data_IF_437879693673
#
_entry.id   IF_437879693673
#
_cell.length_a   1.000
_cell.length_b   1.000
_cell.length_c   1.000
_cell.angle_alpha   90.00
_cell.angle_beta   90.00
_cell.angle_gamma   90.00
#
_symmetry.space_group_name_H-M   'P 1'
#
loop_
_entity.id
_entity.type
_entity.pdbx_description
1 polymer ?
#
# COMPACT_ATOMS: atom_id res chain seq x y z
N UNK A 1 33.67 39.75 -18.10
CA UNK A 1 32.31 38.13 -17.56
C UNK A 1 32.86 39.02 -16.13
N UNK A 2 31.54 39.21 -15.85
CA UNK A 2 31.21 40.18 -14.01
C UNK A 2 31.48 38.73 -12.86
N UNK A 3 32.56 39.01 -11.98
CA UNK A 3 33.22 38.33 -11.11
C UNK A 3 32.22 37.62 -9.92
N UNK A 4 31.10 38.33 -10.51
CA UNK A 4 29.78 37.25 -9.48
C UNK A 4 29.33 36.29 -10.31
N UNK A 5 29.77 35.56 -12.06
CA UNK A 5 28.98 34.94 -12.50
C UNK A 5 30.19 33.64 -12.20
N UNK A 6 31.92 33.97 -12.11
CA UNK A 6 32.88 33.16 -11.74
C UNK A 6 32.45 32.29 -10.54
N UNK A 7 32.01 33.26 -9.68
CA UNK A 7 31.76 32.33 -8.01
C UNK A 7 30.53 31.69 -8.16
N UNK A 8 29.39 32.13 -9.06
CA UNK A 8 28.06 31.44 -8.89
C UNK A 8 28.33 29.62 -9.34
N UNK A 9 29.22 29.87 -10.92
CA UNK A 9 29.82 28.44 -11.50
C UNK A 9 30.61 27.79 -10.42
N UNK A 10 31.46 28.32 -9.74
CA UNK A 10 32.46 27.92 -8.61
C UNK A 10 31.68 26.90 -7.30
N UNK A 11 30.56 27.89 -7.05
CA UNK A 11 29.48 27.05 -6.06
C UNK A 11 28.89 25.99 -6.39
N UNK A 12 28.76 26.30 -7.66
CA UNK A 12 27.48 24.85 -8.60
C UNK A 12 28.45 23.90 -8.69
N UNK A 13 29.71 24.04 -8.91
CA UNK A 13 30.68 23.20 -9.48
C UNK A 13 31.27 22.24 -7.92
N UNK A 14 31.53 23.16 -6.49
CA UNK A 14 31.99 22.52 -5.49
C UNK A 14 30.36 21.77 -4.81
N UNK A 15 29.25 22.40 -5.52
CA UNK A 15 28.06 21.47 -5.10
C UNK A 15 27.97 20.11 -5.65
N UNK A 16 28.05 19.78 -7.17
CA UNK A 16 28.22 18.76 -7.53
C UNK A 16 29.74 18.16 -7.55
N UNK A 17 30.36 18.25 -7.27
CA UNK A 17 31.80 18.09 -6.73
C UNK A 17 31.65 16.78 -5.31
N UNK A 18 30.92 17.28 -4.72
CA UNK A 18 30.60 16.44 -3.29
C UNK A 18 30.37 15.01 -3.72
N UNK A 19 30.56 14.47 -4.39
CA UNK A 19 30.90 12.61 -4.44
C UNK A 19 31.05 12.10 -2.74
N UNK A 20 30.10 11.63 -2.68
CA UNK A 20 30.36 11.08 -1.08
C UNK A 20 30.92 10.02 -1.25
N UNK A 21 32.18 9.49 -1.11
CA UNK A 21 32.72 8.16 -1.19
C UNK A 21 32.28 6.91 -0.54
N UNK A 22 31.87 7.40 0.59
CA UNK A 22 31.03 6.29 1.64
C UNK A 22 29.54 5.79 0.82
N UNK A 23 28.80 6.45 0.28
CA UNK A 23 27.51 6.42 -0.11
C UNK A 23 27.10 5.20 -1.12
N UNK A 24 28.50 5.51 -1.79
CA UNK A 24 28.53 4.81 -3.31
C UNK A 24 29.75 2.97 -3.10
N UNK A 25 30.28 2.77 -2.32
CA UNK A 25 30.90 1.44 -1.94
C UNK A 25 29.85 0.57 -1.17
N UNK A 26 28.83 0.49 -0.87
CA UNK A 26 28.07 -0.40 -0.24
C UNK A 26 26.48 -0.03 -0.70
N UNK A 27 26.17 -1.74 -1.37
CA UNK A 27 24.48 -1.96 -1.75
C UNK A 27 23.89 -1.15 -0.40
N UNK A 28 22.56 -0.22 -0.83
CA UNK A 28 21.34 0.49 0.19
C UNK A 28 20.07 0.07 -0.27
N UNK A 29 19.77 -0.88 0.82
CA UNK A 29 18.44 -1.11 0.31
C UNK A 29 17.05 -0.31 1.18
N UNK A 30 16.34 0.39 0.98
CA UNK A 30 15.15 0.74 1.30
C UNK A 30 13.92 0.35 1.14
N UNK A 31 13.22 -0.36 2.59
CA UNK A 31 11.99 -1.54 2.42
C UNK A 31 11.05 -0.73 2.83
N UNK A 32 9.69 -0.85 1.92
CA UNK A 32 8.26 -0.22 2.65
C UNK A 32 7.52 -1.55 2.68
N UNK A 33 6.53 -1.16 3.94
CA UNK A 33 5.41 -2.57 4.01
C UNK A 33 4.32 -1.44 3.76
N UNK A 34 3.33 -2.02 2.95
CA UNK A 34 1.97 -1.70 3.03
C UNK A 34 0.60 -2.14 3.07
N UNK A 35 -0.13 -1.72 3.79
CA UNK A 35 -1.43 -2.93 3.86
C UNK A 35 -2.28 -2.32 2.84
N UNK A 36 -2.63 -2.72 1.74
CA UNK A 36 -3.24 -2.22 0.39
C UNK A 36 -4.85 -2.01 0.81
N UNK A 37 -5.10 -2.94 1.78
CA UNK A 37 -6.49 -2.66 2.10
C UNK A 37 -7.24 -1.63 2.70
N UNK A 38 -7.98 -0.93 2.51
CA UNK A 38 -8.73 0.63 3.28
C UNK A 38 -9.60 -0.44 4.59
N UNK A 39 -10.12 -1.06 4.44
CA UNK A 39 -10.75 -1.98 5.54
C UNK A 39 -10.12 -3.84 5.95
N UNK A 40 -9.71 -3.52 6.72
CA UNK A 40 -9.63 -5.38 7.11
C UNK A 40 -10.96 -5.31 7.94
N UNK A 41 -11.61 -6.72 6.97
CA UNK A 41 -12.50 -7.51 7.99
C UNK A 41 -11.94 -9.46 8.07
N UNK A 42 -12.51 -9.51 9.13
CA UNK A 42 -12.58 -11.05 9.44
C UNK A 42 -12.80 -12.03 8.53
N UNK A 43 -11.82 -12.98 8.07
CA UNK A 43 -12.47 -13.52 7.19
C UNK A 43 -12.51 -13.16 5.76
N UNK A 44 -12.08 -12.18 5.49
CA UNK A 44 -11.79 -11.18 4.14
C UNK A 44 -10.50 -11.03 3.89
N UNK A 45 -10.13 -10.95 2.54
CA UNK A 45 -8.71 -10.98 1.88
C UNK A 45 -8.13 -9.84 2.46
N UNK A 46 -6.94 -9.73 2.95
CA UNK A 46 -5.74 -8.53 2.82
C UNK A 46 -4.56 -8.77 2.19
N UNK A 47 -4.33 -7.61 1.58
CA UNK A 47 -3.10 -7.41 0.81
C UNK A 47 -1.89 -6.95 1.34
N UNK A 48 -1.07 -7.67 1.56
CA UNK A 48 0.42 -6.76 2.33
C UNK A 48 1.24 -6.61 1.04
N UNK A 49 1.71 -5.20 0.73
CA UNK A 49 3.07 -5.05 0.16
C UNK A 49 4.12 -4.52 0.32
N UNK A 50 4.87 -5.77 -0.26
CA UNK A 50 6.56 -5.01 0.77
C UNK A 50 7.43 -4.75 -0.98
N UNK A 51 7.90 -3.56 -0.86
CA UNK A 51 8.67 -3.08 -2.00
C UNK A 51 9.94 -3.03 -1.76
N UNK A 52 11.11 -3.21 -2.25
CA UNK A 52 12.63 -3.42 -2.08
C UNK A 52 12.83 -2.36 -2.77
N UNK A 53 13.73 -1.14 -2.64
CA UNK A 53 14.25 -0.36 -3.39
C UNK A 53 15.81 -0.42 -3.11
N UNK A 54 16.50 -0.24 -4.16
CA UNK A 54 18.01 -0.52 -4.37
C UNK A 54 18.42 1.08 -4.63
N UNK A 55 18.68 2.17 -4.11
CA UNK A 55 19.44 3.42 -4.06
C UNK A 55 21.05 3.48 -4.12
N UNK A 56 21.48 2.52 -4.57
CA UNK A 56 22.84 2.32 -4.53
C UNK A 56 23.22 2.05 -5.86
N UNK A 57 24.30 2.38 -6.63
CA UNK A 57 24.77 1.86 -7.84
C UNK A 57 25.62 0.57 -7.46
N UNK A 58 25.54 -0.14 -6.35
CA UNK A 58 25.74 -1.86 -6.49
C UNK A 58 24.91 -2.40 -5.99
N UNK A 59 25.34 -3.42 -6.39
CA UNK A 59 23.89 -4.93 -6.63
C UNK A 59 23.86 -5.36 -5.06
N UNK A 60 22.76 -5.31 -4.56
CA UNK A 60 22.20 -6.06 -3.50
C UNK A 60 22.23 -7.43 -4.02
N UNK A 61 23.06 -8.71 -2.90
CA UNK A 61 23.12 -10.12 -2.81
C UNK A 61 22.20 -11.00 -1.55
N UNK A 62 21.57 -11.81 -1.87
CA UNK A 62 21.03 -12.64 -0.98
C UNK A 62 20.50 -12.22 0.02
N UNK A 63 19.22 -11.18 -0.86
CA UNK A 63 18.14 -10.39 -0.15
C UNK A 63 16.95 -11.37 0.26
N UNK A 64 16.69 -11.37 1.43
CA UNK A 64 15.55 -11.92 2.40
C UNK A 64 14.46 -10.96 2.96
N UNK A 65 13.56 -11.44 2.61
CA UNK A 65 12.40 -10.61 3.76
C UNK A 65 11.36 -11.93 4.37
N UNK A 66 11.65 -11.48 5.98
CA UNK A 66 10.98 -11.98 6.77
C UNK A 66 9.90 -11.14 7.84
N UNK A 67 8.64 -11.97 7.46
CA UNK A 67 7.48 -10.59 8.24
C UNK A 67 7.15 -11.97 9.49
N UNK A 68 6.81 -11.23 10.43
CA UNK A 68 6.53 -11.80 11.21
C UNK A 68 4.64 -12.07 11.31
N UNK A 69 4.54 -13.07 11.04
CA UNK A 69 2.35 -12.73 10.88
C UNK A 69 2.40 -14.00 11.27
N UNK A 70 1.79 -14.52 12.82
CA UNK A 70 1.71 -15.51 12.87
C UNK A 70 0.77 -16.48 12.38
N UNK A 71 0.19 -17.99 12.47
CA UNK A 71 -0.55 -18.57 11.84
C UNK A 71 -2.00 -18.96 12.46
N UNK A 72 -1.75 -18.21 13.52
CA UNK A 72 -3.33 -18.26 14.39
C UNK A 72 -3.98 -17.22 14.15
N UNK A 73 -3.31 -15.99 13.65
CA UNK A 73 -4.36 -14.92 13.50
C UNK A 73 -4.22 -14.73 12.26
N UNK A 74 -3.24 -15.19 11.12
CA UNK A 74 -3.50 -15.14 9.67
C UNK A 74 -3.66 -16.84 8.98
N UNK A 75 -4.15 -16.74 8.13
CA UNK A 75 -3.89 -17.88 7.04
C UNK A 75 -3.74 -17.00 6.34
N UNK A 76 -2.78 -18.21 5.29
CA UNK A 76 -2.30 -17.61 4.24
C UNK A 76 -2.63 -18.13 2.67
N UNK A 77 -2.74 -17.32 1.92
CA UNK A 77 -3.49 -17.65 0.45
C UNK A 77 -2.89 -17.68 -0.70
N UNK A 78 -1.95 -16.44 -0.53
CA UNK A 78 -0.84 -16.57 -1.38
C UNK A 78 0.46 -15.38 -1.46
N UNK A 79 1.57 -15.63 -1.91
CA UNK A 79 2.69 -15.67 -1.34
C UNK A 79 3.42 -16.16 -0.20
N UNK A 80 4.49 -15.81 0.19
CA UNK A 80 5.07 -15.76 1.84
C UNK A 80 5.89 -15.09 2.25
N UNK A 81 5.65 -15.58 3.80
CA UNK A 81 5.82 -14.51 4.72
C UNK A 81 7.68 -14.27 4.78
N UNK A 82 8.55 -15.56 4.04
CA UNK A 82 9.78 -15.59 4.00
C UNK A 82 9.57 -15.23 2.36
N UNK A 83 10.78 -14.61 1.56
CA UNK A 83 11.18 -14.89 0.37
C UNK A 83 12.47 -14.48 0.45
N UNK A 84 13.46 -14.89 -0.51
CA UNK A 84 14.64 -14.77 -0.93
C UNK A 84 14.74 -14.79 -2.53
N UNK A 85 15.44 -13.38 -2.67
CA UNK A 85 15.83 -12.75 -4.24
C UNK A 85 17.78 -13.24 -4.14
N UNK A 86 18.14 -13.76 -5.27
CA UNK A 86 19.32 -13.74 -5.55
C UNK A 86 19.87 -12.65 -5.62
N UNK A 87 19.65 -11.57 -5.66
CA UNK A 87 19.95 -10.02 -6.09
C UNK A 87 18.90 -8.70 -6.54
N UNK A 88 19.11 -7.63 -5.95
CA UNK A 88 18.40 -6.20 -6.19
C UNK A 88 19.49 -5.92 -7.56
N UNK A 89 19.06 -5.19 -8.24
CA UNK A 89 20.32 -4.96 -9.40
C UNK A 89 20.10 -3.41 -8.69
N UNK A 90 21.37 -2.47 -9.27
CA UNK A 90 21.43 -1.39 -8.96
C UNK A 90 20.46 -0.12 -9.16
N UNK A 91 20.01 1.11 -8.74
CA UNK A 91 18.85 1.35 -9.03
C UNK A 91 17.39 0.74 -9.52
N UNK A 92 17.05 -0.59 -8.91
CA UNK A 92 16.26 -1.32 -9.03
C UNK A 92 15.56 -1.27 -8.00
N UNK A 93 13.79 -1.95 -8.37
CA UNK A 93 12.84 -1.94 -7.15
C UNK A 93 12.52 -3.92 -7.56
N UNK A 94 11.86 -4.14 -6.26
CA UNK A 94 11.26 -5.29 -6.21
C UNK A 94 10.33 -5.00 -5.65
N UNK A 95 9.41 -6.01 -6.22
CA UNK A 95 7.94 -6.14 -5.07
C UNK A 95 7.37 -7.48 -4.86
N UNK A 96 7.36 -7.32 -3.65
CA UNK A 96 6.32 -8.67 -3.18
C UNK A 96 4.93 -8.64 -2.40
N UNK A 97 3.76 -9.59 -3.25
CA UNK A 97 2.81 -9.41 -2.88
C UNK A 97 2.48 -10.50 -1.64
N UNK A 98 1.67 -10.14 -0.36
CA UNK A 98 1.25 -11.29 0.40
C UNK A 98 -0.19 -11.09 1.07
N UNK A 99 -1.00 -12.15 0.31
CA UNK A 99 -2.12 -12.27 0.46
C UNK A 99 -2.71 -13.22 1.84
N UNK A 100 -3.44 -12.83 3.04
CA UNK A 100 -3.69 -13.40 4.20
C UNK A 100 -5.05 -12.75 4.59
N UNK A 101 -6.01 -14.11 5.20
CA UNK A 101 -7.07 -13.72 5.87
C UNK A 101 -7.16 -13.69 6.92
N UNK A 102 -7.43 -12.73 7.76
CA UNK A 102 -7.29 -12.91 9.18
C UNK A 102 -8.71 -13.87 9.83
N UNK A 103 -7.94 -14.24 10.74
CA UNK A 103 -9.15 -15.17 11.54
C UNK A 103 -9.82 -14.61 12.42
N UNK A 104 -9.31 -13.96 13.50
CA UNK A 104 -10.15 -13.03 13.98
C UNK A 104 -10.36 -11.23 14.31
N UNK A 105 -11.66 -10.75 14.60
CA UNK A 105 -11.85 -9.64 14.54
C UNK A 105 -10.93 -8.99 15.94
N UNK A 106 -10.43 -7.95 15.73
CA UNK A 106 -9.81 -7.05 16.81
C UNK A 106 -8.45 -6.06 16.30
N UNK A 107 -8.14 -5.37 17.48
CA UNK A 107 -6.55 -4.88 17.20
C UNK A 107 -5.33 -5.73 16.36
N UNK A 108 -4.83 -5.44 15.81
CA UNK A 108 -3.66 -6.27 14.87
C UNK A 108 -2.31 -4.83 14.88
N UNK A 109 -1.48 -5.06 15.54
CA UNK A 109 -0.25 -4.35 15.00
C UNK A 109 0.37 -5.02 14.07
N UNK A 110 0.84 -4.29 13.00
CA UNK A 110 1.09 -4.22 11.89
C UNK A 110 2.87 -4.19 11.94
N UNK A 111 4.36 -4.76 12.37
CA UNK A 111 5.22 -4.37 12.80
C UNK A 111 5.76 -4.14 11.76
N UNK A 112 7.19 -4.11 11.56
CA UNK A 112 7.85 -4.29 10.37
C UNK A 112 8.40 -5.39 10.30
N UNK A 113 8.93 -6.04 8.90
CA UNK A 113 9.10 -6.86 8.35
C UNK A 113 10.58 -6.36 8.22
N UNK A 114 11.65 -7.72 8.89
CA UNK A 114 13.08 -8.15 9.01
C UNK A 114 13.79 -8.10 7.31
N UNK A 115 14.75 -7.53 7.20
CA UNK A 115 15.20 -7.64 5.91
C UNK A 115 16.51 -7.75 5.48
N UNK A 116 16.83 -9.53 4.92
CA UNK A 116 18.99 -9.31 5.40
C UNK A 116 19.24 -9.48 3.92
N UNK A 117 20.38 -8.76 3.94
CA UNK A 117 21.04 -8.89 2.62
C UNK A 117 22.70 -9.13 2.72
N UNK A 118 23.51 -9.13 1.51
CA UNK A 118 24.99 -8.84 1.04
C UNK A 118 24.89 -7.61 0.56
N UNK A 119 26.00 -6.55 1.37
CA UNK A 119 26.25 -5.24 0.53
C UNK A 119 27.38 -5.77 0.20
N UNK A 120 27.33 -6.43 -0.85
CA UNK A 120 28.15 -6.57 -2.14
C UNK A 120 29.19 -8.05 -2.20
N UNK A 121 29.75 -8.24 -3.10
CA UNK A 121 30.19 -9.67 -3.32
C UNK A 121 30.62 -10.59 -2.14
N UNK A 122 31.58 -10.31 -1.26
CA UNK A 122 31.72 -10.87 0.17
C UNK A 122 31.72 -10.30 1.16
N UNK A 123 30.50 -9.42 1.13
CA UNK A 123 29.70 -8.52 2.18
C UNK A 123 29.14 -9.30 3.32
N UNK A 124 29.38 -9.02 4.28
CA UNK A 124 29.06 -9.39 6.06
C UNK A 124 27.49 -9.23 5.38
N UNK A 125 26.03 -9.95 6.18
CA UNK A 125 24.79 -9.75 6.45
C UNK A 125 24.70 -8.77 6.68
N UNK A 126 23.91 -7.92 6.26
CA UNK A 126 23.43 -6.50 6.71
C UNK A 126 22.19 -6.79 7.07
N UNK A 127 21.39 -6.02 8.07
CA UNK A 127 20.23 -6.38 8.51
C UNK A 127 19.38 -4.86 8.13
N UNK A 128 18.13 -4.85 8.20
CA UNK A 128 17.51 -3.92 7.73
C UNK A 128 16.36 -4.06 7.87
N UNK A 129 15.11 -3.00 8.02
CA UNK A 129 13.35 -3.41 8.63
C UNK A 129 13.00 -2.25 7.80
N UNK A 130 11.78 -2.70 7.32
CA UNK A 130 10.48 -1.99 6.40
C UNK A 130 10.12 -1.16 7.54
N UNK A 131 9.52 -0.21 6.69
CA UNK A 131 8.52 0.64 7.27
C UNK A 131 7.16 -0.39 8.00
N UNK A 132 6.49 0.15 9.23
CA UNK A 132 5.91 -0.37 10.14
C UNK A 132 4.22 0.26 9.96
N UNK A 133 3.18 -0.40 9.30
CA UNK A 133 1.94 0.52 8.92
C UNK A 133 1.29 0.97 10.31
N UNK A 134 1.45 -0.11 11.74
CA UNK A 134 1.15 -0.10 12.88
C UNK A 134 -0.06 -0.13 13.21
N UNK A 135 -0.83 -0.31 14.21
CA UNK A 135 -2.13 -0.47 14.69
C UNK A 135 -3.04 -0.38 13.76
N UNK A 136 -3.83 -1.71 13.26
CA UNK A 136 -5.22 -1.35 12.16
C UNK A 136 -6.00 -2.53 13.48
N UNK A 137 -7.41 -1.71 12.83
CA UNK A 137 -8.41 -2.53 13.15
C UNK A 137 -9.15 -3.30 12.38
N UNK A 138 -9.14 -4.56 12.71
CA UNK A 138 -9.75 -5.68 11.92
C UNK A 138 -11.75 -6.21 12.17
N UNK A 139 -11.85 -5.43 11.12
CA UNK A 139 -13.55 -5.08 11.73
C UNK A 139 -14.07 -6.88 11.85
N UNK A 140 -15.38 -6.85 12.84
CA UNK A 140 -16.24 -7.96 12.59
C UNK A 140 -16.69 -7.84 10.75
N UNK A 141 -17.35 -9.07 10.53
CA UNK A 141 -18.09 -9.01 9.18
C UNK A 141 -19.96 -8.34 9.29
N UNK A 142 -20.06 -8.23 10.57
CA UNK A 142 -21.50 -8.05 10.44
C UNK A 142 -21.46 -6.42 10.86
N UNK A 143 -20.51 -5.98 11.54
CA UNK A 143 -20.10 -4.67 11.71
C UNK A 143 -19.95 -3.81 10.69
N UNK A 144 -18.79 -4.55 9.74
CA UNK A 144 -18.91 -3.41 8.45
C UNK A 144 -19.37 -3.95 7.29
N UNK A 145 -20.40 -4.92 7.18
CA UNK A 145 -21.54 -4.97 6.66
C UNK A 145 -22.73 -3.80 6.85
N UNK A 146 -23.26 -3.89 8.02
CA UNK A 146 -23.86 -2.46 8.44
C UNK A 146 -23.43 -1.35 7.95
N UNK A 147 -22.47 -0.95 8.12
CA UNK A 147 -21.51 0.08 7.48
C UNK A 147 -21.23 0.45 6.28
N UNK A 148 -21.03 -0.48 5.48
CA UNK A 148 -20.64 -0.49 4.10
C UNK A 148 -21.31 -1.19 3.34
N UNK A 149 -22.73 -2.00 3.24
CA UNK A 149 -23.56 -2.49 2.55
C UNK A 149 -24.17 -1.40 1.62
N UNK A 150 -23.89 -1.58 0.01
CA UNK A 150 -24.90 -1.10 -0.44
C UNK A 150 -26.44 -1.47 -0.61
N UNK A 151 -27.07 -0.20 -0.55
CA UNK A 151 -28.35 -0.48 -0.33
C UNK A 151 -29.25 -0.01 -1.88
N UNK A 152 -28.79 -0.17 -2.24
CA UNK A 152 -29.27 0.28 -3.63
C UNK A 152 -30.51 -0.36 -4.42
N UNK A 153 -30.55 -1.92 -3.72
CA UNK A 153 -31.93 -2.47 -4.30
C UNK A 153 -32.96 -1.62 -3.36
N UNK A 154 -32.91 -1.67 -1.99
CA UNK A 154 -34.13 -0.83 -1.31
C UNK A 154 -34.20 0.21 -2.02
N UNK A 155 -33.07 0.88 -2.70
CA UNK A 155 -33.48 2.49 -3.12
C UNK A 155 -34.29 2.68 -4.78
N UNK A 156 -34.15 1.36 -5.14
CA UNK A 156 -34.85 1.08 -6.20
C UNK A 156 -36.32 0.65 -6.16
N UNK A 157 -36.30 -0.51 -5.26
CA UNK A 157 -37.71 -0.84 -4.28
C UNK A 157 -38.34 0.52 -4.08
N UNK A 158 -38.25 1.35 -3.36
CA UNK A 158 -38.55 2.40 -2.90
C UNK A 158 -38.94 3.27 -3.93
N UNK A 159 -37.90 3.67 -5.06
CA UNK A 159 -38.25 4.64 -6.34
C UNK A 159 -39.67 3.98 -7.04
N UNK A 160 -39.69 2.40 -6.76
CA UNK A 160 -40.91 1.48 -7.86
C UNK A 160 -41.93 1.84 -6.87
N UNK A 161 -41.70 2.02 -5.65
CA UNK A 161 -43.26 2.30 -4.42
C UNK A 161 -43.62 3.56 -4.81
N UNK A 162 -42.89 4.35 -4.79
CA UNK A 162 -42.99 6.09 -4.68
C UNK A 162 -43.44 6.36 -5.96
N UNK A 163 -43.24 5.81 -7.23
CA UNK A 163 -43.53 6.52 -8.35
C UNK A 163 -44.96 6.44 -8.81
N UNK A 164 -45.98 5.22 -8.51
CA UNK A 164 -46.83 5.83 -8.84
C UNK A 164 -48.04 6.50 -7.98
N UNK A 165 -47.38 6.70 -6.41
CA UNK A 165 -47.65 7.83 -5.52
C UNK A 165 -47.63 9.18 -5.98
N UNK A 166 -46.45 9.41 -6.41
CA UNK A 166 -46.08 11.42 -7.15
C UNK A 166 -46.61 10.96 -8.68
N UNK A 167 -46.44 10.20 -9.38
CA UNK A 167 -46.76 9.82 -11.16
C UNK A 167 -48.62 9.89 -11.28
N UNK A 168 -48.95 9.30 -10.51
CA UNK A 168 -50.67 9.45 -10.73
C UNK A 168 -51.08 10.89 -10.56
N UNK A 169 -51.22 11.25 -9.08
CA UNK A 169 -51.51 12.80 -9.35
C UNK A 169 -50.55 13.61 -10.04
N UNK A 170 -49.20 13.97 -10.42
CA UNK A 170 -48.98 14.74 -11.30
C UNK A 170 -49.55 14.74 -12.88
N UNK A 171 -49.79 13.36 -13.47
CA UNK A 171 -50.82 13.34 -14.68
C UNK A 171 -52.03 13.72 -14.39
N UNK A 172 -52.81 13.08 -13.25
CA UNK A 172 -54.28 14.48 -13.49
C UNK A 172 -53.92 16.03 -13.30
N UNK A 173 -52.88 15.94 -12.58
CA UNK A 173 -53.03 17.65 -12.57
C UNK A 173 -52.94 18.18 -13.62
N UNK A 174 -51.73 17.62 -14.59
CA UNK A 174 -51.11 18.03 -15.72
C UNK A 174 -52.34 18.04 -16.77
N UNK A 175 -53.33 17.31 -17.11
CA UNK A 175 -54.65 16.89 -17.81
C UNK A 175 -55.62 17.82 -17.19
N UNK A 176 -55.56 18.38 -15.92
CA UNK A 176 -56.43 19.97 -15.54
C UNK A 176 -55.49 20.84 -15.76
N UNK A 177 -54.57 20.98 -15.92
CA UNK A 177 -54.40 22.24 -16.40
C UNK A 177 -54.11 22.52 -17.46
N UNK A 178 -53.46 21.59 -18.48
CA UNK A 178 -53.72 21.58 -20.06
C UNK A 178 -55.19 22.56 -20.40
N UNK A 179 -56.50 22.19 -19.38
CA UNK A 179 -57.71 22.70 -20.12
C UNK A 179 -57.82 24.44 -20.17
N UNK A 180 -56.97 24.31 -19.56
CA UNK A 180 -57.02 26.25 -18.87
C UNK A 180 -56.22 27.15 -19.46
N UNK A 181 -55.35 26.74 -20.27
CA UNK A 181 -53.86 27.42 -21.30
C UNK A 181 -55.02 26.70 -22.93
#
# INVERSE_FOLDING_TARGET
MRPACVFVLALLFVLCASDRPDLNNRARLVVTKEVLNRYLVEAKEVTLLYTIHNLSPKTARDVEIHDRLPESDFTFVHGSRSTRWPSVLPMSNITHSVIVIPRSAGYFNFTSAEVTYKAGMDGTVTYGYSSAPGMRLILIPSVFNRQFSSHWVEWICFAFIMTPCLAIPYMLWRASASKYK
#
